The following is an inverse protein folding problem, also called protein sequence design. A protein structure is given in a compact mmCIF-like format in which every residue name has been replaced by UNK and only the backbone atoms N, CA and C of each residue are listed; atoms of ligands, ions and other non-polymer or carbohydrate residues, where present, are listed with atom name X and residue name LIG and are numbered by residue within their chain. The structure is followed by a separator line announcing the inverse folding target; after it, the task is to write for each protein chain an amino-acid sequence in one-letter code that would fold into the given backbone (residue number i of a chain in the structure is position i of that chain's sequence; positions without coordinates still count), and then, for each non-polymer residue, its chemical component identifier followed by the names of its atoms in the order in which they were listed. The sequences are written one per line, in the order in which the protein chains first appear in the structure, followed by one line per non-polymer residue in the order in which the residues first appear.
data_IF_086660116269
#
_entry.id   IF_086660116269
#
_cell.length_a   1.000
_cell.length_b   1.000
_cell.length_c   1.000
_cell.angle_alpha   90.00
_cell.angle_beta   90.00
_cell.angle_gamma   90.00
#
_symmetry.space_group_name_H-M   'P 1'
#
loop_
_entity.id
_entity.type
_entity.pdbx_description
1 polymer ?
#
# COMPACT_ATOMS: atom_id res chain seq x y z
N UNK A 1 47.06 16.41 -0.44
CA UNK A 1 46.09 15.40 0.43
C UNK A 1 44.83 15.93 -0.05
N UNK A 2 44.55 15.52 -0.80
CA UNK A 2 42.50 15.34 -1.18
C UNK A 2 41.81 15.16 0.36
N UNK A 3 41.22 16.24 0.51
CA UNK A 3 40.33 15.92 2.21
C UNK A 3 38.93 15.14 1.12
N UNK A 4 38.19 13.88 1.63
CA UNK A 4 37.33 13.12 0.95
C UNK A 4 36.47 14.21 1.29
N UNK A 5 35.44 14.34 0.31
CA UNK A 5 34.11 15.71 0.53
C UNK A 5 33.32 15.27 1.41
N UNK A 6 33.69 15.47 2.39
CA UNK A 6 32.53 15.56 3.45
C UNK A 6 31.00 16.18 3.01
N UNK A 7 30.95 16.30 1.87
CA UNK A 7 29.65 17.07 1.57
C UNK A 7 28.78 16.58 1.34
N UNK A 8 29.15 14.99 0.49
CA UNK A 8 27.98 14.11 0.25
C UNK A 8 26.96 13.67 0.84
N UNK A 9 27.55 13.51 2.27
CA UNK A 9 26.01 13.09 2.92
C UNK A 9 25.32 14.11 3.47
N UNK A 10 25.18 15.28 3.42
CA UNK A 10 24.25 16.42 3.24
C UNK A 10 23.72 17.24 2.42
N UNK A 11 24.10 16.67 0.95
CA UNK A 11 23.28 16.70 -0.31
C UNK A 11 22.48 15.31 -0.39
N UNK A 12 22.99 14.25 0.61
CA UNK A 12 22.09 13.22 0.43
C UNK A 12 21.34 13.63 1.31
N UNK A 13 20.84 13.74 2.23
CA UNK A 13 20.05 14.50 3.42
C UNK A 13 19.19 15.51 2.65
N UNK A 14 19.71 16.40 2.19
CA UNK A 14 19.07 17.55 2.25
C UNK A 14 17.63 17.17 0.65
N UNK A 15 18.23 16.15 -0.03
CA UNK A 15 17.68 15.65 -1.55
C UNK A 15 16.59 14.75 -0.90
N UNK A 16 17.10 13.91 0.44
CA UNK A 16 15.50 13.00 0.80
C UNK A 16 14.87 13.85 1.70
N UNK A 17 15.05 14.84 2.36
CA UNK A 17 14.37 15.33 3.25
C UNK A 17 13.23 16.65 1.76
N UNK A 18 13.86 16.97 1.01
CA UNK A 18 12.98 17.54 -0.45
C UNK A 18 12.05 16.04 -0.57
N UNK A 19 12.16 15.09 -0.79
CA UNK A 19 11.68 14.23 -1.13
C UNK A 19 10.69 13.54 -0.20
N UNK A 20 10.64 13.83 0.94
CA UNK A 20 9.77 13.21 1.92
C UNK A 20 9.01 14.77 2.19
N UNK A 21 9.50 16.43 1.84
CA UNK A 21 8.41 16.88 1.71
C UNK A 21 7.67 17.58 0.85
N UNK A 22 7.91 16.95 -0.78
CA UNK A 22 7.30 16.29 -1.71
C UNK A 22 5.98 15.57 -1.64
N UNK A 23 6.40 14.78 -0.87
CA UNK A 23 5.92 13.31 -0.41
C UNK A 23 4.64 13.64 0.29
N UNK A 24 4.81 14.47 1.44
CA UNK A 24 3.92 14.98 2.18
C UNK A 24 3.05 15.97 2.03
N UNK A 25 3.73 16.95 0.77
CA UNK A 25 2.53 17.60 0.15
C UNK A 25 1.54 16.96 -0.54
N UNK A 26 1.96 15.51 -1.46
CA UNK A 26 1.60 14.98 -2.37
C UNK A 26 0.21 13.69 -1.68
N UNK A 27 0.21 13.23 -0.45
CA UNK A 27 -0.29 12.96 0.62
C UNK A 27 -1.80 13.35 0.97
N UNK A 28 -1.34 14.32 1.47
CA UNK A 28 -2.28 15.79 1.82
C UNK A 28 -3.17 16.22 1.19
N UNK A 29 -2.57 16.54 -0.12
CA UNK A 29 -3.62 16.55 -1.51
C UNK A 29 -4.63 15.48 -1.85
N UNK A 30 -3.96 14.60 -1.57
CA UNK A 30 -5.03 13.04 -2.11
C UNK A 30 -6.14 12.92 -1.12
N UNK A 31 -5.74 13.16 0.01
CA UNK A 31 -6.41 12.94 1.43
C UNK A 31 -7.43 14.14 1.70
N UNK A 32 -6.90 15.45 1.19
CA UNK A 32 -7.93 16.63 0.78
C UNK A 32 -9.08 16.59 -0.23
N UNK A 33 -8.83 15.93 -1.59
CA UNK A 33 -9.31 15.64 -2.38
C UNK A 33 -10.06 13.96 -2.23
N UNK A 34 -9.95 13.39 -1.39
CA UNK A 34 -10.47 12.15 -1.49
C UNK A 34 -11.95 12.91 -0.10
N UNK A 35 -11.65 13.43 0.41
CA UNK A 35 -13.02 14.14 1.45
C UNK A 35 -13.11 14.93 0.59
N UNK A 36 -12.92 15.51 -0.12
CA UNK A 36 -14.07 16.67 -1.30
C UNK A 36 -14.67 15.36 -2.10
N UNK A 37 -14.42 14.53 -2.75
CA UNK A 37 -15.15 13.78 -3.17
C UNK A 37 -16.20 12.45 -2.46
N UNK A 38 -15.79 12.63 -1.09
CA UNK A 38 -16.88 11.64 -0.43
C UNK A 38 -18.08 12.74 -0.14
N UNK A 39 -17.45 13.55 -0.05
CA UNK A 39 -18.76 14.58 0.28
C UNK A 39 -19.99 14.91 -0.69
N UNK A 40 -19.55 14.57 -2.18
CA UNK A 40 -20.09 14.58 -3.17
C UNK A 40 -21.01 13.41 -3.47
N UNK A 41 -20.40 12.60 -2.52
CA UNK A 41 -21.38 11.17 -2.95
C UNK A 41 -21.97 10.72 -1.57
N UNK A 42 -22.77 9.67 -2.16
CA UNK A 42 -23.50 9.09 -1.20
C UNK A 42 -22.88 8.55 0.08
N UNK A 43 -23.14 8.48 1.19
CA UNK A 43 -22.29 8.05 1.95
C UNK A 43 -22.41 6.36 2.43
N UNK A 44 -22.97 5.31 1.90
CA UNK A 44 -22.45 3.89 1.21
C UNK A 44 -21.68 4.06 0.44
N UNK A 45 -21.23 4.78 -0.15
CA UNK A 45 -20.21 4.79 -1.29
C UNK A 45 -18.98 5.93 -0.97
N UNK A 46 -19.08 6.73 0.00
CA UNK A 46 -17.97 7.11 0.08
C UNK A 46 -16.65 6.36 0.69
N UNK A 47 -17.06 5.42 1.64
CA UNK A 47 -15.60 4.73 2.11
C UNK A 47 -15.20 3.61 1.38
N UNK A 48 -15.89 4.02 0.41
CA UNK A 48 -15.36 2.65 -0.74
C UNK A 48 -15.07 3.23 -2.00
N UNK A 49 -14.35 4.90 -1.97
CA UNK A 49 -13.73 5.55 -2.84
C UNK A 49 -12.70 6.44 -2.30
N UNK A 50 -12.25 6.56 -2.96
CA UNK A 50 -10.31 7.07 -2.48
C UNK A 50 -10.02 7.50 -3.86
N UNK A 51 -9.24 8.60 -3.18
CA UNK A 51 -8.26 9.33 -4.71
C UNK A 51 -6.96 8.30 -4.52
N UNK A 52 -6.63 7.79 -5.93
CA UNK A 52 -5.59 7.16 -5.95
C UNK A 52 -4.17 7.76 -6.59
N UNK A 53 -4.54 8.95 -7.49
CA UNK A 53 -3.52 9.49 -8.14
C UNK A 53 -4.08 11.10 -8.46
N UNK A 54 -3.61 12.21 -8.72
CA UNK A 54 -3.76 13.35 -8.76
C UNK A 54 -3.13 13.69 -10.01
N UNK A 55 -3.25 13.47 -11.13
CA UNK A 55 -2.42 14.56 -12.66
C UNK A 55 -3.29 14.97 -13.50
N UNK A 56 -3.20 16.80 -13.01
CA UNK A 56 -4.04 17.32 -13.85
C UNK A 56 -4.18 17.45 -14.96
N UNK A 57 -5.32 17.03 -15.90
CA UNK A 57 -6.31 17.83 -15.87
C UNK A 57 -7.41 16.31 -15.41
N UNK A 58 -6.69 15.23 -15.00
CA UNK A 58 -7.13 14.31 -14.98
C UNK A 58 -6.95 13.64 -13.13
N UNK A 59 -8.50 13.64 -12.75
CA UNK A 59 -8.62 12.66 -11.43
C UNK A 59 -8.77 11.22 -11.40
N UNK A 60 -7.97 10.26 -10.90
CA UNK A 60 -7.64 8.52 -10.43
C UNK A 60 -8.33 8.46 -9.68
N UNK A 61 -9.50 7.57 -9.75
CA UNK A 61 -10.60 7.15 -8.13
C UNK A 61 -10.00 5.74 -8.24
N UNK A 62 -9.65 4.96 -7.00
CA UNK A 62 -9.88 3.76 -7.00
C UNK A 62 -11.02 3.31 -6.45
N UNK A 63 -11.84 2.59 -6.43
CA UNK A 63 -12.99 1.98 -6.27
C UNK A 63 -12.80 0.07 -5.73
N UNK A 64 -13.40 -0.30 -4.38
CA UNK A 64 -13.32 -1.42 -3.60
C UNK A 64 -14.46 -2.42 -5.31
N UNK A 65 -15.38 -2.55 -5.40
CA UNK A 65 -15.69 -3.01 -6.30
C UNK A 65 -16.45 -2.91 -7.51
N UNK A 66 -16.25 -3.48 -8.73
CA UNK A 66 -16.87 -3.20 -10.09
C UNK A 66 -18.38 -2.08 -9.90
N UNK A 67 -18.97 -2.80 -8.92
CA UNK A 67 -20.37 -1.98 -8.80
C UNK A 67 -20.60 -0.77 -8.40
N UNK A 68 -19.76 -0.33 -7.49
CA UNK A 68 -19.47 1.15 -7.16
C UNK A 68 -18.70 2.01 -8.23
N UNK A 69 -17.79 1.09 -9.09
CA UNK A 69 -17.03 1.72 -10.09
C UNK A 69 -18.33 2.42 -11.31
N UNK A 70 -19.36 1.28 -11.27
CA UNK A 70 -20.17 1.89 -12.12
C UNK A 70 -20.93 2.94 -11.91
N UNK A 71 -21.21 2.91 -10.46
CA UNK A 71 -22.17 3.90 -9.88
C UNK A 71 -21.56 5.16 -10.01
N UNK A 72 -20.30 5.29 -9.77
CA UNK A 72 -19.25 6.79 -9.65
C UNK A 72 -18.93 7.50 -11.15
N UNK A 73 -19.42 6.34 -12.38
CA UNK A 73 -19.01 6.80 -13.74
C UNK A 73 -19.89 7.37 -13.87
N UNK A 74 -21.41 7.08 -13.56
CA UNK A 74 -23.00 7.34 -14.09
C UNK A 74 -22.83 9.55 -12.83
N UNK A 75 -22.24 9.11 -11.83
CA UNK A 75 -21.72 10.26 -10.84
C UNK A 75 -20.76 10.76 -11.26
N UNK A 76 -20.23 11.06 -12.57
CA UNK A 76 -18.83 11.31 -12.91
C UNK A 76 -18.92 12.92 -13.18
N UNK A 77 -20.52 13.33 -14.04
CA UNK A 77 -20.15 14.80 -14.45
C UNK A 77 -20.80 15.79 -12.94
N UNK A 78 -21.56 14.77 -11.84
CA UNK A 78 -22.02 15.79 -10.64
C UNK A 78 -20.43 16.15 -9.69
N UNK A 79 -19.84 15.21 -10.13
CA UNK A 79 -18.79 15.10 -9.08
C UNK A 79 -17.49 16.17 -9.80
N UNK A 80 -17.73 15.96 -11.07
CA UNK A 80 -16.49 17.12 -11.79
C UNK A 80 -17.33 18.59 -11.36
N UNK A 81 -18.11 18.59 -11.00
CA UNK A 81 -19.40 19.90 -11.60
C UNK A 81 -19.02 20.46 -9.57
N UNK A 82 -19.06 19.29 -8.78
CA UNK A 82 -19.08 20.16 -7.47
C UNK A 82 -17.19 20.64 -7.15
N UNK A 83 -16.51 19.66 -7.34
CA UNK A 83 -14.97 19.52 -7.90
C UNK A 83 -14.47 21.25 -8.35
N UNK A 84 -15.05 21.76 -9.30
CA UNK A 84 -15.15 23.09 -9.82
C UNK A 84 -16.04 24.28 -8.49
N UNK A 85 -16.63 23.30 -8.19
CA UNK A 85 -17.33 24.36 -7.20
C UNK A 85 -16.02 24.52 -5.87
N UNK A 86 -15.38 23.61 -5.78
CA UNK A 86 -14.73 23.84 -4.93
C UNK A 86 -13.14 24.24 -4.89
N UNK A 87 -13.17 25.07 -6.37
CA UNK A 87 -12.31 25.44 -7.11
C UNK A 87 -11.37 24.37 -7.42
N UNK A 88 -11.42 23.11 -7.62
CA UNK A 88 -10.91 22.42 -7.96
C UNK A 88 -11.03 21.91 -9.81
N UNK A 89 -10.35 22.56 -10.64
CA UNK A 89 -10.32 21.92 -12.07
C UNK A 89 -10.10 20.68 -12.64
N UNK A 90 -11.22 19.74 -12.68
CA UNK A 90 -10.56 18.47 -13.36
C UNK A 90 -11.21 18.53 -14.46
N UNK A 91 -11.21 17.60 -15.45
CA UNK A 91 -11.83 17.64 -16.79
C UNK A 91 -11.88 16.53 -16.90
N UNK A 92 -11.29 15.21 -16.39
CA UNK A 92 -11.68 13.96 -16.65
C UNK A 92 -11.22 13.15 -15.47
N UNK A 93 -12.48 11.78 -14.54
CA UNK A 93 -12.18 11.06 -14.04
C UNK A 93 -12.07 9.79 -14.14
N UNK A 94 -10.91 9.47 -13.96
CA UNK A 94 -10.92 7.74 -14.26
C UNK A 94 -11.03 7.22 -13.00
N UNK A 95 -12.06 5.91 -13.09
CA UNK A 95 -12.32 4.74 -12.36
C UNK A 95 -11.38 3.62 -12.33
N UNK A 96 -10.76 3.45 -11.35
CA UNK A 96 -10.12 1.93 -11.40
C UNK A 96 -10.26 1.23 -10.39
N UNK A 97 -11.18 -0.31 -10.39
CA UNK A 97 -11.48 -1.02 -9.40
C UNK A 97 -10.15 -1.97 -9.10
N UNK A 98 -9.86 -1.13 -7.57
CA UNK A 98 -8.60 -1.91 -6.75
C UNK A 98 -9.59 -2.77 -6.15
N UNK A 99 -9.71 -4.21 -6.20
CA UNK A 99 -10.17 -5.07 -4.89
C UNK A 99 -8.80 -4.86 -4.09
N UNK A 100 -8.98 -3.84 -2.83
CA UNK A 100 -8.94 -4.10 -1.53
C UNK A 100 -8.41 -5.54 -1.15
N UNK A 101 -7.54 -6.08 -1.14
CA UNK A 101 -7.12 -7.57 -1.17
C UNK A 101 -7.59 -6.97 0.77
N UNK A 102 -9.03 -7.64 0.92
CA UNK A 102 -9.21 -7.41 2.27
C UNK A 102 -8.28 -7.70 3.04
N UNK A 103 -7.73 -7.15 3.95
CA UNK A 103 -6.65 -8.06 5.18
C UNK A 103 -7.61 -9.29 5.22
N UNK A 104 -7.16 -10.49 5.26
CA UNK A 104 -8.10 -11.52 5.06
C UNK A 104 -8.43 -11.28 6.43
N UNK A 105 -9.53 -11.02 7.02
CA UNK A 105 -10.82 -11.36 8.06
C UNK A 105 -9.94 -12.04 8.65
N UNK A 106 -9.62 -11.96 10.08
CA UNK A 106 -8.62 -13.19 11.01
C UNK A 106 -9.85 -14.19 10.82
N UNK A 107 -10.15 -14.68 9.11
CA UNK A 107 -10.69 -16.23 9.05
C UNK A 107 -9.81 -17.13 9.90
N UNK A 108 -10.71 -17.17 10.97
CA UNK A 108 -10.72 -18.12 12.16
C UNK A 108 -9.40 -19.08 11.77
N UNK A 109 -8.30 -19.06 12.98
CA UNK A 109 -7.10 -19.42 12.48
C UNK A 109 -7.30 -20.18 11.01
N UNK A 110 -7.03 -19.92 10.21
CA UNK A 110 -6.93 -20.97 9.78
C UNK A 110 -5.66 -21.87 10.26
N UNK A 111 -6.47 -23.21 11.04
CA UNK A 111 -5.16 -24.04 11.68
C UNK A 111 -3.98 -24.12 10.76
N UNK A 112 -2.80 -23.01 11.14
CA UNK A 112 -1.94 -23.21 10.50
C UNK A 112 -1.68 -24.47 9.72
N UNK A 113 -1.95 -24.60 8.45
CA UNK A 113 -1.43 -25.80 7.89
C UNK A 113 0.21 -25.26 8.33
N UNK A 114 0.69 -25.42 9.62
CA UNK A 114 1.79 -24.96 9.87
C UNK A 114 2.85 -25.60 8.48
N UNK A 115 3.32 -24.98 7.97
CA UNK A 115 4.14 -25.03 7.05
C UNK A 115 5.02 -26.49 8.32
N UNK A 116 4.40 -27.64 7.50
CA UNK A 116 5.37 -28.89 8.15
C UNK A 116 6.41 -28.54 7.56
N UNK A 117 7.27 -27.55 7.99
CA UNK A 117 8.51 -27.58 7.55
C UNK A 117 8.72 -29.16 8.07
N UNK A 118 9.08 -29.79 6.84
CA UNK A 118 8.81 -31.16 6.63
C UNK A 118 9.92 -31.38 7.65
N UNK A 119 9.76 -31.73 8.91
CA UNK A 119 10.53 -32.64 9.79
C UNK A 119 11.72 -33.51 9.30
N UNK A 120 11.26 -34.47 8.25
CA UNK A 120 12.36 -34.99 7.36
C UNK A 120 13.13 -33.98 6.68
N UNK A 121 13.02 -33.00 5.80
CA UNK A 121 13.39 -31.99 5.84
C UNK A 121 14.83 -31.21 6.43
N UNK A 122 14.38 -30.99 7.55
CA UNK A 122 15.08 -30.21 8.72
C UNK A 122 16.45 -31.01 9.48
N UNK A 123 16.01 -32.62 8.99
CA UNK A 123 16.60 -33.95 9.62
C UNK A 123 17.55 -34.03 9.28
N UNK A 124 17.30 -34.14 7.68
CA UNK A 124 18.39 -34.11 6.50
C UNK A 124 19.44 -33.19 6.40
N UNK A 125 18.86 -32.11 6.57
CA UNK A 125 19.16 -30.36 6.45
C UNK A 125 20.51 -30.99 7.88
N UNK A 126 20.21 -31.04 8.99
CA UNK A 126 20.95 -31.13 10.27
C UNK A 126 22.29 -32.16 10.75
N UNK A 127 21.83 -33.22 9.52
CA UNK A 127 23.00 -34.63 8.91
C UNK A 127 24.13 -34.03 7.75
N UNK A 128 23.94 -32.80 7.37
CA UNK A 128 24.62 -32.47 6.30
C UNK A 128 25.28 -31.38 6.38
N UNK A 129 24.59 -30.90 7.56
CA UNK A 129 25.89 -29.68 7.82
C UNK A 129 26.59 -29.57 9.06
N UNK A 130 27.81 -29.13 8.51
CA UNK A 130 29.09 -29.07 9.58
C UNK A 130 28.79 -28.84 11.06
N UNK A 131 29.74 -29.71 12.40
CA UNK A 131 29.59 -29.47 13.37
C UNK A 131 29.42 -27.91 13.93
N UNK A 132 28.69 -27.07 14.23
CA UNK A 132 28.65 -25.87 14.51
C UNK A 132 27.23 -25.01 14.98
N UNK A 133 27.86 -23.96 15.32
CA UNK A 133 26.03 -23.16 15.63
C UNK A 133 25.11 -23.06 15.11
N UNK A 134 24.76 -23.58 13.72
CA UNK A 134 23.78 -23.86 12.34
C UNK A 134 23.19 -24.75 12.77
N UNK A 135 23.74 -26.13 13.14
CA UNK A 135 23.16 -27.37 13.06
C UNK A 135 22.51 -27.08 14.30
N UNK A 136 23.19 -26.75 15.53
CA UNK A 136 22.36 -26.62 17.12
C UNK A 136 21.18 -26.12 16.89
N UNK A 137 21.21 -24.58 16.05
CA UNK A 137 20.17 -24.10 15.91
C UNK A 137 18.75 -24.80 14.92
N UNK A 138 19.34 -26.09 14.14
CA UNK A 138 18.42 -26.61 13.38
C UNK A 138 17.80 -27.61 13.85
N UNK A 139 18.31 -28.09 14.91
CA UNK A 139 18.50 -29.28 15.90
C UNK A 139 17.27 -28.76 16.72
N UNK A 140 17.35 -27.45 17.46
CA UNK A 140 16.11 -26.69 18.39
C UNK A 140 14.41 -26.82 17.36
N UNK A 141 14.97 -26.62 16.35
CA UNK A 141 13.78 -26.19 15.74
C UNK A 141 13.04 -27.70 15.11
N UNK A 142 13.73 -28.68 14.97
CA UNK A 142 13.10 -30.06 14.54
C UNK A 142 12.75 -30.41 16.08
N UNK A 143 13.38 -30.18 17.45
CA UNK A 143 12.69 -30.73 18.78
C UNK A 143 11.27 -29.97 18.71
N UNK A 144 11.31 -28.85 18.32
CA UNK A 144 10.13 -27.55 18.81
C UNK A 144 8.78 -27.75 17.91
N UNK A 145 9.34 -28.49 16.67
CA UNK A 145 7.97 -29.03 15.73
C UNK A 145 8.06 -30.17 15.80
N UNK A 146 7.96 -31.05 16.55
CA UNK A 146 7.20 -32.08 16.99
C UNK A 146 6.36 -32.38 17.92
#
# INVERSE_FOLDING_TARGET
MAKPNSLQPLARILTTDTLLASWHDRMRREALLTTAVRRLLPRALADRVRVAEVAPPVLHLAVAAGAVAAVVRQRTPDILAGLRREGLDFTEIRVRVQVKAEAPLPSKPVKNQKNRVDSAHLRQLAATLPPGPLKAAVERLVRRGG
#
